data_IF_065675155321
#
_entry.id   IF_065675155321
#
_cell.length_a   1.000
_cell.length_b   1.000
_cell.length_c   1.000
_cell.angle_alpha   90.00
_cell.angle_beta   90.00
_cell.angle_gamma   90.00
#
_symmetry.space_group_name_H-M   'P 1'
#
loop_
_entity.id
_entity.type
_entity.pdbx_description
1 polymer ?
#
# COMPACT_ATOMS: atom_id res chain seq x y z
N UNK A 1 0.00 6.95 29.07
CA UNK A 1 1.09 5.77 28.40
C UNK A 1 1.40 6.53 26.76
N UNK A 2 2.27 6.76 26.35
CA UNK A 2 2.65 7.55 25.20
C UNK A 2 2.01 6.64 24.10
N UNK A 3 0.96 6.73 23.25
CA UNK A 3 0.75 6.09 22.24
C UNK A 3 1.87 5.96 20.80
N UNK A 4 2.56 5.16 20.85
CA UNK A 4 2.97 4.17 19.93
C UNK A 4 2.24 4.67 18.60
N UNK A 5 2.85 4.83 17.64
CA UNK A 5 2.66 5.79 16.17
C UNK A 5 3.48 4.87 15.25
N UNK A 6 3.27 4.11 14.16
CA UNK A 6 4.20 3.19 13.44
C UNK A 6 3.67 3.90 11.81
N UNK A 7 4.32 4.35 11.44
CA UNK A 7 4.34 5.11 9.80
C UNK A 7 4.24 3.74 8.99
N UNK A 8 3.62 3.34 7.90
CA UNK A 8 3.67 1.89 6.88
C UNK A 8 4.19 2.95 5.35
N UNK A 9 4.86 2.25 4.54
CA UNK A 9 5.08 2.36 3.18
C UNK A 9 5.05 2.07 2.46
N UNK A 10 3.86 1.36 2.07
CA UNK A 10 3.85 -0.20 1.48
C UNK A 10 4.15 0.35 -0.29
N UNK A 11 4.49 -0.36 -1.64
CA UNK A 11 4.94 -0.19 -2.61
C UNK A 11 4.18 -1.11 -3.62
N UNK A 12 3.05 -0.79 -4.64
CA UNK A 12 2.26 -1.95 -5.38
C UNK A 12 2.83 -1.50 -6.66
N UNK A 13 2.83 -2.25 -7.16
CA UNK A 13 2.92 -2.47 -8.40
C UNK A 13 2.07 -2.24 -9.96
N UNK A 14 1.34 -1.09 -9.45
CA UNK A 14 0.52 -0.38 -10.19
C UNK A 14 0.06 1.50 -9.85
N UNK A 15 0.00 1.64 -11.07
CA UNK A 15 -0.33 3.52 -11.03
C UNK A 15 -1.32 3.44 -11.89
N UNK A 16 -1.71 3.17 -13.15
CA UNK A 16 -2.17 3.40 -14.17
C UNK A 16 -3.98 2.50 -14.06
N UNK A 17 -4.24 1.58 -13.27
CA UNK A 17 -5.43 1.53 -12.75
C UNK A 17 -5.60 2.59 -11.93
N UNK A 18 -6.13 3.21 -11.68
CA UNK A 18 -6.56 3.84 -10.37
C UNK A 18 -7.52 3.38 -9.67
N UNK A 19 -8.30 2.62 -10.32
CA UNK A 19 -9.66 1.89 -9.20
C UNK A 19 -8.28 0.91 -8.62
N UNK A 20 -8.25 0.06 -8.92
CA UNK A 20 -7.32 -0.76 -7.98
C UNK A 20 -6.79 -0.15 -7.05
N UNK A 21 -5.92 0.86 -6.96
CA UNK A 21 -5.46 1.69 -5.84
C UNK A 21 -6.67 2.24 -4.64
N UNK A 22 -7.19 2.68 -5.53
CA UNK A 22 -8.84 2.96 -4.50
C UNK A 22 -9.55 2.10 -3.83
N UNK A 23 -9.26 1.13 -3.97
CA UNK A 23 -9.74 -0.26 -3.66
C UNK A 23 -8.50 -0.45 -2.25
N UNK A 24 -7.50 -0.84 -3.09
CA UNK A 24 -6.41 -0.60 -1.80
C UNK A 24 -6.35 0.21 -0.88
N UNK A 25 -6.56 1.42 -1.46
CA UNK A 25 -6.71 2.52 -0.50
C UNK A 25 -8.30 2.38 0.92
N UNK A 26 -8.98 1.87 0.38
CA UNK A 26 -10.00 1.62 0.70
C UNK A 26 -10.30 0.69 1.82
N UNK A 27 -9.35 -0.58 1.99
CA UNK A 27 -8.87 -1.66 2.78
C UNK A 27 -7.63 -1.13 3.70
N UNK A 28 -6.87 -0.02 3.17
CA UNK A 28 -6.20 0.74 4.41
C UNK A 28 -6.91 1.54 5.28
N UNK A 29 -7.73 2.06 4.96
CA UNK A 29 -9.07 3.22 5.42
C UNK A 29 -10.44 2.15 6.38
N UNK A 30 -10.56 0.84 6.04
CA UNK A 30 -11.19 0.43 6.61
C UNK A 30 -10.85 0.19 8.18
N UNK A 31 -9.32 -0.20 8.45
CA UNK A 31 -8.76 -0.07 9.44
C UNK A 31 -9.14 1.30 10.73
N UNK A 32 -9.79 0.95 11.52
CA UNK A 32 -9.85 1.69 13.02
C UNK A 32 -8.53 2.58 13.33
N UNK A 33 -8.05 3.73 13.89
CA UNK A 33 -7.28 4.16 13.94
C UNK A 33 -5.87 4.12 13.04
N UNK A 34 -6.18 3.97 12.15
CA UNK A 34 -5.41 4.04 10.88
C UNK A 34 -5.56 5.52 9.84
N UNK A 35 -4.49 5.94 9.53
CA UNK A 35 -4.94 7.15 8.63
C UNK A 35 -3.93 7.22 7.50
N UNK A 36 -4.61 7.69 6.54
CA UNK A 36 -3.46 7.76 4.93
C UNK A 36 -2.88 8.95 4.83
N UNK A 37 -1.56 8.95 4.95
CA UNK A 37 -1.20 10.07 5.16
C UNK A 37 -1.01 10.72 3.31
N UNK A 38 -0.12 9.89 2.60
CA UNK A 38 0.29 10.38 1.26
C UNK A 38 -0.26 9.03 0.61
N UNK A 39 -0.44 9.57 -0.92
CA UNK A 39 -0.52 8.61 -1.97
C UNK A 39 0.55 9.39 -3.47
N UNK A 40 1.50 8.50 -3.84
CA UNK A 40 2.22 8.67 -4.85
C UNK A 40 2.09 7.74 -5.75
N UNK A 41 1.63 8.35 -7.14
CA UNK A 41 1.34 7.72 -8.12
C UNK A 41 2.58 7.25 -9.63
N UNK A 42 3.26 6.74 -10.28
CA UNK A 42 4.24 7.10 -11.12
C UNK A 42 4.01 6.33 -11.80
N UNK A 43 3.33 6.89 -12.99
CA UNK A 43 2.70 6.10 -14.59
C UNK A 43 3.96 5.59 -15.08
N UNK A 44 4.78 6.32 -15.74
CA UNK A 44 6.39 5.63 -16.23
C UNK A 44 6.58 4.27 -15.24
N UNK A 45 7.11 4.71 -14.33
CA UNK A 45 7.09 2.71 -13.44
C UNK A 45 6.13 2.38 -12.96
N UNK A 46 5.11 2.32 -13.16
CA UNK A 46 3.71 1.59 -13.22
C UNK A 46 3.34 1.15 -11.77
N UNK A 47 4.02 2.25 -10.92
CA UNK A 47 3.84 1.76 -9.09
C UNK A 47 3.72 2.85 -8.47
N UNK A 48 2.76 2.63 -7.15
CA UNK A 48 1.69 3.58 -6.22
C UNK A 48 2.73 3.30 -4.70
N UNK A 49 2.89 4.22 -3.96
CA UNK A 49 3.61 4.28 -2.80
C UNK A 49 2.48 4.78 -2.14
N UNK A 50 2.06 4.17 -1.11
CA UNK A 50 1.32 4.60 -0.33
C UNK A 50 1.66 4.86 1.05
N UNK A 51 1.28 5.93 1.82
CA UNK A 51 1.86 6.02 3.06
C UNK A 51 0.80 6.32 4.32
N UNK A 52 0.77 5.56 5.30
CA UNK A 52 -0.09 5.21 6.59
C UNK A 52 0.43 5.50 7.64
N UNK A 53 -0.43 5.87 8.66
CA UNK A 53 0.35 5.62 10.12
C UNK A 53 -0.88 5.47 10.97
N UNK A 54 -0.43 4.76 12.30
CA UNK A 54 -1.46 4.65 13.20
C UNK A 54 -0.92 3.85 14.44
N UNK A 55 -1.84 2.88 14.84
CA UNK A 55 -1.40 2.07 16.15
C UNK A 55 -0.15 0.57 15.70
N UNK A 56 0.45 0.12 16.18
CA UNK A 56 1.03 -0.66 15.62
C UNK A 56 0.04 -2.12 15.11
N UNK A 57 -0.76 -2.36 16.17
CA UNK A 57 -2.01 -3.42 15.69
C UNK A 57 -2.83 -3.13 14.35
N UNK A 58 -3.18 -1.65 14.18
CA UNK A 58 -4.14 -0.76 13.22
C UNK A 58 -3.12 -0.68 12.31
N UNK A 59 -1.77 -0.91 11.57
CA UNK A 59 -0.87 -0.32 10.96
C UNK A 59 -0.75 -2.03 10.48
N UNK A 60 -0.32 -2.64 10.97
CA UNK A 60 -0.42 -4.29 10.76
C UNK A 60 -1.50 -4.88 10.32
N UNK A 61 -3.08 -4.80 10.57
CA UNK A 61 -3.78 -5.44 9.87
C UNK A 61 -4.12 -4.38 8.26
N UNK A 62 -3.58 -3.22 8.20
CA UNK A 62 -4.34 -2.59 7.61
C UNK A 62 -2.96 -2.67 6.07
N UNK A 63 -1.83 -3.03 6.55
CA UNK A 63 -0.54 -3.71 5.62
C UNK A 63 -1.17 -4.64 5.02
N UNK A 64 -1.86 -5.81 5.94
CA UNK A 64 -1.92 -7.16 5.79
C UNK A 64 -3.24 -6.86 4.36
N UNK A 65 -4.71 -6.38 4.42
CA UNK A 65 -5.56 -5.91 4.35
C UNK A 65 -4.92 -5.46 2.60
N UNK A 66 -4.25 -4.64 2.83
CA UNK A 66 -3.78 -3.54 1.59
C UNK A 66 -2.78 -5.06 0.66
N UNK A 67 -2.05 -5.52 1.11
CA UNK A 67 -1.26 -6.76 0.52
C UNK A 67 -2.13 -8.10 -0.18
N UNK A 68 -3.67 -8.27 0.50
CA UNK A 68 -4.22 -9.04 0.42
C UNK A 68 -5.17 -8.62 -1.43
N UNK A 69 -5.44 -7.38 -0.77
CA UNK A 69 -6.23 -6.61 -1.70
C UNK A 69 -5.36 -6.45 -3.30
N UNK A 70 -4.38 -6.37 -3.05
CA UNK A 70 -3.52 -6.04 -4.27
C UNK A 70 -3.19 -7.63 -4.55
N UNK A 71 -3.04 -8.16 -4.38
CA UNK A 71 -3.00 -9.39 -4.92
C UNK A 71 -3.76 -10.64 -5.36
N UNK A 72 -5.12 -10.11 -5.43
CA UNK A 72 -6.43 -10.27 -6.24
C UNK A 72 -6.76 -9.61 -7.33
N UNK A 73 -5.98 -8.07 -7.25
CA UNK A 73 -5.92 -7.01 -8.48
C UNK A 73 -5.26 -6.63 -9.30
N UNK A 74 -3.95 -7.30 -9.10
CA UNK A 74 -2.69 -6.95 -9.62
C UNK A 74 -2.03 -8.21 -9.88
N UNK A 75 -2.28 -8.71 -11.66
CA UNK A 75 -1.68 -9.16 -12.33
C UNK A 75 -0.36 -9.26 -13.06
N UNK A 76 0.83 -9.39 -12.23
CA UNK A 76 2.24 -9.40 -12.09
C UNK A 76 2.59 -10.28 -14.18
N UNK A 77 2.01 -10.81 -14.53
CA UNK A 77 1.89 -11.48 -15.94
C UNK A 77 2.11 -10.76 -17.21
N UNK A 78 1.12 -9.36 -16.95
CA UNK A 78 0.30 -8.44 -17.60
C UNK A 78 1.17 -6.99 -16.74
N UNK A 79 1.93 -6.90 -16.18
CA UNK A 79 2.53 -5.62 -15.08
C UNK A 79 3.81 -5.09 -16.33
N UNK A 80 3.21 -3.57 -17.22
CA UNK A 80 5.00 -3.70 -17.27
C UNK A 80 5.24 -2.13 -16.53
N UNK A 81 6.27 -1.66 -16.59
CA UNK A 81 6.78 -0.48 -15.42
C UNK A 81 8.44 -0.15 -15.92
N UNK A 82 8.94 1.10 -15.80
CA UNK A 82 10.43 0.87 -15.68
C UNK A 82 10.96 0.74 -14.15
N UNK A 83 10.13 0.09 -13.28
CA UNK A 83 10.86 -0.06 -12.15
C UNK A 83 11.14 -1.51 -11.88
N UNK A 84 12.13 -2.17 -11.55
CA UNK A 84 11.92 -3.59 -11.44
C UNK A 84 11.07 -3.55 -10.16
N UNK A 85 10.06 -4.68 -10.29
CA UNK A 85 9.41 -5.55 -9.30
C UNK A 85 9.65 -6.70 -8.54
N UNK A 86 9.21 -7.41 -7.95
CA UNK A 86 9.17 -9.15 -7.32
C UNK A 86 7.82 -9.31 -7.49
N UNK A 87 7.00 -8.49 -6.79
CA UNK A 87 5.50 -8.65 -6.31
C UNK A 87 4.90 -7.39 -6.32
N UNK A 88 3.37 -7.75 -6.80
CA UNK A 88 2.16 -6.83 -6.41
C UNK A 88 2.04 -5.48 -5.27
N UNK A 89 2.61 -6.57 -4.31
CA UNK A 89 2.85 -5.85 -3.47
C UNK A 89 4.65 -5.91 -3.28
N UNK A 90 5.62 -4.83 -3.51
CA UNK A 90 7.23 -4.98 -3.72
C UNK A 90 7.75 -4.32 -2.34
N UNK A 91 7.39 -4.15 -1.68
CA UNK A 91 8.05 -3.98 -0.19
C UNK A 91 7.22 -3.26 0.86
N UNK A 92 7.32 -3.48 1.90
CA UNK A 92 6.13 -3.09 3.28
C UNK A 92 7.08 -2.40 4.61
N UNK A 93 7.48 -1.26 4.42
CA UNK A 93 8.14 -0.56 5.67
C UNK A 93 7.77 -0.64 6.55
N UNK A 94 7.89 -0.72 7.97
CA UNK A 94 7.75 -0.40 9.00
C UNK A 94 8.35 0.55 9.89
N UNK A 95 8.14 1.87 10.22
CA UNK A 95 8.76 2.79 11.09
C UNK A 95 8.38 3.32 11.95
N UNK A 96 9.07 3.51 12.88
CA UNK A 96 8.15 3.74 14.57
C UNK A 96 8.76 5.26 14.96
#
# INVERSE_FOLDING_TARGET
>A
MTNKLIECIPNFSEARRPEIIDQIVAAIQSVSDVKMLDRSSDLDHNRTVLTFAGSPAGVEEAAFLAIKTASELIDLDHHTGEHPRIGATDVVPFVP
#
